data_IF_920105312383
#
_entry.id   IF_920105312383
#
_cell.length_a   1.000
_cell.length_b   1.000
_cell.length_c   1.000
_cell.angle_alpha   90.00
_cell.angle_beta   90.00
_cell.angle_gamma   90.00
#
_symmetry.space_group_name_H-M   'P 1'
#
loop_
_entity.id
_entity.type
_entity.pdbx_description
1 polymer ?
#
# COMPACT_ATOMS: atom_id res chain seq x y z
N UNK A 1 -51.28 -34.78 58.74
CA UNK A 1 -50.13 -36.12 58.43
C UNK A 1 -51.19 -36.72 57.30
N UNK A 2 -50.33 -36.57 55.92
CA UNK A 2 -48.56 -36.93 55.76
C UNK A 2 -47.87 -35.84 54.19
N UNK A 3 -46.74 -35.41 54.34
CA UNK A 3 -46.17 -34.56 53.05
C UNK A 3 -45.57 -35.51 52.03
N UNK A 4 -45.83 -35.02 50.88
CA UNK A 4 -45.03 -35.31 49.43
C UNK A 4 -45.43 -36.11 48.50
N UNK A 5 -45.25 -35.33 47.39
CA UNK A 5 -44.27 -36.25 46.31
C UNK A 5 -43.69 -34.68 45.88
N UNK A 6 -42.79 -33.88 46.58
CA UNK A 6 -41.71 -32.86 46.39
C UNK A 6 -40.21 -33.41 45.75
N UNK A 7 -40.31 -34.56 46.21
CA UNK A 7 -39.24 -35.45 46.20
C UNK A 7 -38.22 -35.91 44.91
N UNK A 8 -40.00 -36.34 43.99
CA UNK A 8 -39.74 -36.81 42.87
C UNK A 8 -39.37 -35.78 41.73
N UNK A 9 -40.12 -34.93 41.82
CA UNK A 9 -39.95 -33.80 40.61
C UNK A 9 -38.50 -33.14 40.87
N UNK A 10 -38.03 -32.04 42.21
CA UNK A 10 -36.37 -32.99 41.99
C UNK A 10 -35.20 -33.70 41.81
N UNK A 11 -35.25 -34.84 41.79
CA UNK A 11 -34.90 -35.66 41.14
C UNK A 11 -35.08 -36.28 39.79
N UNK A 12 -35.74 -35.87 39.26
CA UNK A 12 -36.24 -35.55 38.06
C UNK A 12 -35.24 -33.96 36.98
N UNK A 13 -35.45 -33.39 38.22
CA UNK A 13 -34.52 -31.60 37.63
C UNK A 13 -33.00 -32.08 37.49
N UNK A 14 -32.79 -32.80 38.89
CA UNK A 14 -31.18 -32.89 39.08
C UNK A 14 -30.67 -33.81 37.85
N UNK A 15 -31.22 -35.56 37.77
CA UNK A 15 -30.84 -35.66 36.48
C UNK A 15 -30.78 -35.20 35.06
N UNK A 16 -32.04 -34.03 34.87
CA UNK A 16 -31.99 -33.45 33.66
C UNK A 16 -30.55 -32.58 33.42
N UNK A 17 -30.97 -31.61 34.71
CA UNK A 17 -29.55 -30.69 35.05
C UNK A 17 -27.90 -31.36 34.74
N UNK A 18 -28.33 -32.73 35.39
CA UNK A 18 -26.67 -33.54 34.78
C UNK A 18 -26.17 -33.87 33.32
N UNK A 19 -27.25 -34.43 32.77
CA UNK A 19 -27.01 -34.49 31.66
C UNK A 19 -26.79 -33.07 30.38
N UNK A 20 -26.87 -31.94 31.08
CA UNK A 20 -26.48 -30.83 29.94
C UNK A 20 -25.18 -30.13 29.74
N UNK A 21 -24.45 -31.03 31.42
CA UNK A 21 -22.97 -30.70 31.54
C UNK A 21 -22.20 -31.32 31.37
N UNK A 22 -21.97 -32.53 30.14
CA UNK A 22 -21.24 -33.47 29.45
C UNK A 22 -20.82 -33.47 28.36
N UNK A 23 -21.23 -32.45 27.76
CA UNK A 23 -20.80 -32.62 26.13
C UNK A 23 -19.34 -32.84 25.58
N UNK A 24 -18.48 -33.59 25.47
CA UNK A 24 -17.19 -33.17 25.12
C UNK A 24 -16.83 -32.13 24.01
N UNK A 25 -15.47 -31.68 24.33
CA UNK A 25 -15.11 -29.87 23.66
C UNK A 25 -15.24 -30.59 22.10
N UNK A 26 -15.85 -29.56 21.16
CA UNK A 26 -15.78 -30.49 20.02
C UNK A 26 -13.98 -29.99 19.12
N UNK A 27 -14.00 -31.23 18.16
CA UNK A 27 -13.18 -30.84 17.92
C UNK A 27 -12.10 -29.72 17.26
N UNK A 28 -13.29 -28.95 17.21
CA UNK A 28 -12.72 -26.94 16.68
C UNK A 28 -12.31 -26.38 17.79
N UNK A 29 -13.01 -27.16 19.36
CA UNK A 29 -12.71 -26.38 20.22
C UNK A 29 -11.36 -27.11 20.80
N UNK A 30 -10.87 -28.24 20.57
CA UNK A 30 -9.65 -28.78 20.91
C UNK A 30 -8.66 -28.42 20.37
N UNK A 31 -8.79 -28.06 18.86
CA UNK A 31 -8.17 -27.82 18.00
C UNK A 31 -7.43 -25.83 18.24
N UNK A 32 -8.67 -25.21 18.92
CA UNK A 32 -8.33 -24.02 19.53
C UNK A 32 -7.39 -24.01 20.46
N UNK A 33 -7.56 -24.68 21.36
CA UNK A 33 -7.35 -24.58 22.65
C UNK A 33 -5.38 -25.35 22.54
N UNK A 34 -5.47 -26.23 21.41
CA UNK A 34 -3.97 -26.55 20.74
C UNK A 34 -3.35 -25.22 20.20
N UNK A 35 -4.01 -24.53 19.41
CA UNK A 35 -3.21 -23.84 18.55
C UNK A 35 -3.32 -22.27 19.15
N UNK A 36 -4.14 -21.97 20.10
CA UNK A 36 -3.88 -20.54 20.77
C UNK A 36 -2.70 -20.46 21.47
N UNK A 37 -2.02 -20.99 22.16
CA UNK A 37 -0.62 -20.44 22.73
C UNK A 37 0.56 -20.85 21.78
N UNK A 38 0.56 -21.24 20.05
CA UNK A 38 1.03 -21.41 19.31
C UNK A 38 1.28 -19.96 18.91
N UNK A 39 -0.49 -19.79 18.07
CA UNK A 39 -0.54 -18.58 17.20
C UNK A 39 -0.14 -17.76 18.81
N UNK A 40 -0.33 -17.27 20.22
CA UNK A 40 -0.18 -15.96 21.01
C UNK A 40 1.48 -16.25 20.98
N UNK A 41 1.99 -16.81 20.92
CA UNK A 41 3.92 -17.09 20.55
C UNK A 41 3.99 -16.65 19.44
N UNK A 42 4.15 -16.84 18.29
CA UNK A 42 3.72 -16.97 17.18
C UNK A 42 3.40 -14.96 16.68
N UNK A 43 2.69 -14.74 17.49
CA UNK A 43 2.46 -12.91 17.00
C UNK A 43 3.46 -12.05 18.30
N UNK A 44 3.54 -12.86 19.37
CA UNK A 44 4.53 -12.53 20.09
C UNK A 44 5.68 -12.08 20.02
N UNK A 45 6.18 -12.42 18.80
CA UNK A 45 7.76 -13.17 18.75
C UNK A 45 7.49 -12.13 17.22
N UNK A 46 6.13 -12.27 16.49
CA UNK A 46 6.20 -11.54 15.68
C UNK A 46 6.35 -9.71 15.71
N UNK A 47 5.98 -8.99 17.19
CA UNK A 47 5.57 -7.96 17.89
C UNK A 47 7.09 -7.85 17.99
N UNK A 48 7.54 -8.81 18.97
CA UNK A 48 9.03 -8.60 19.37
C UNK A 48 10.17 -8.07 18.03
N UNK A 49 9.72 -8.57 17.10
CA UNK A 49 10.72 -8.57 16.17
C UNK A 49 10.84 -7.30 15.36
N UNK A 50 9.56 -6.54 15.44
CA UNK A 50 9.24 -5.35 14.96
C UNK A 50 9.45 -4.32 16.07
N UNK A 51 9.08 -4.31 17.29
CA UNK A 51 8.91 -3.19 18.19
C UNK A 51 10.76 -2.26 17.96
N UNK A 52 12.01 -3.33 17.67
CA UNK A 52 13.02 -2.31 17.79
C UNK A 52 13.13 -1.42 16.40
N UNK A 53 12.27 -1.61 15.68
CA UNK A 53 12.42 -0.88 13.87
C UNK A 53 11.82 -0.15 14.45
N UNK A 54 10.28 -0.11 14.60
CA UNK A 54 9.44 0.86 15.03
C UNK A 54 9.99 1.55 15.66
N UNK A 55 10.74 1.41 16.94
CA UNK A 55 11.51 2.46 17.84
C UNK A 55 12.31 3.67 17.32
N UNK A 56 13.32 2.87 16.83
CA UNK A 56 14.15 3.46 15.54
C UNK A 56 13.86 4.53 14.89
N UNK A 57 12.63 3.84 14.08
CA UNK A 57 11.92 4.80 12.96
C UNK A 57 11.25 6.48 14.17
N UNK A 58 10.25 5.98 14.59
CA UNK A 58 10.13 6.56 15.90
C UNK A 58 10.88 7.92 16.36
N UNK A 59 12.40 7.21 16.61
CA UNK A 59 13.37 8.10 17.08
C UNK A 59 14.10 8.69 16.05
N UNK A 60 13.86 8.37 14.64
CA UNK A 60 13.99 8.95 13.71
C UNK A 60 13.74 10.35 12.97
N UNK A 61 12.32 9.97 13.35
CA UNK A 61 11.16 11.32 13.11
C UNK A 61 11.05 11.77 14.14
N UNK A 62 10.97 11.72 15.45
CA UNK A 62 11.49 12.71 16.72
C UNK A 62 12.71 13.66 15.80
N UNK A 63 14.09 12.96 15.88
CA UNK A 63 15.01 13.96 15.95
C UNK A 63 14.89 14.83 14.42
N UNK A 64 14.07 14.51 13.13
CA UNK A 64 13.99 14.83 12.20
C UNK A 64 12.56 16.33 12.25
N UNK A 65 11.89 16.07 13.52
CA UNK A 65 10.60 16.93 14.02
C UNK A 65 11.86 18.19 15.12
N UNK A 66 12.49 17.92 15.55
CA UNK A 66 13.30 18.81 16.34
C UNK A 66 14.58 19.19 15.37
N UNK A 67 14.88 18.86 14.47
CA UNK A 67 15.66 19.89 13.23
C UNK A 67 14.58 21.15 13.03
N UNK A 68 13.98 20.63 12.03
CA UNK A 68 12.57 21.35 11.52
C UNK A 68 12.48 22.53 12.55
N UNK A 69 11.80 22.19 13.83
CA UNK A 69 11.39 22.99 15.09
C UNK A 69 12.67 24.45 14.72
N UNK A 70 13.42 23.81 15.11
CA UNK A 70 14.85 24.78 15.19
C UNK A 70 15.33 24.99 14.01
N UNK A 71 15.03 24.91 13.25
CA UNK A 71 15.25 26.21 11.62
C UNK A 71 13.50 27.04 11.45
N UNK A 72 12.85 26.79 11.97
CA UNK A 72 11.27 27.62 12.18
C UNK A 72 11.49 28.29 12.83
N UNK A 73 12.21 28.18 13.99
CA UNK A 73 12.84 29.84 15.24
C UNK A 73 14.40 30.29 14.36
N UNK A 74 14.97 29.84 14.05
CA UNK A 74 15.40 30.53 13.05
C UNK A 74 15.12 31.30 11.93
N UNK A 75 14.38 30.97 11.18
CA UNK A 75 13.81 31.77 10.00
C UNK A 75 12.72 33.11 10.44
N UNK A 76 12.34 32.82 12.22
CA UNK A 76 11.50 33.83 12.48
C UNK A 76 12.22 34.84 13.57
N UNK A 77 13.89 34.77 13.73
CA UNK A 77 14.63 36.33 14.61
C UNK A 77 14.80 36.80 12.65
N UNK A 78 14.15 38.25 13.00
CA UNK A 78 14.46 39.21 12.16
C UNK A 78 15.71 39.72 12.37
N UNK A 79 16.75 40.38 11.26
CA UNK A 79 17.77 40.93 11.17
C UNK A 79 17.97 42.09 11.48
N UNK A 80 19.20 42.45 12.74
CA UNK A 80 19.36 43.33 13.47
C UNK A 80 19.35 44.89 12.41
N UNK A 81 18.20 46.02 12.70
CA UNK A 81 18.49 47.19 11.54
C UNK A 81 19.98 47.33 11.70
N UNK A 82 20.30 47.58 10.72
CA UNK A 82 21.72 48.30 10.12
C UNK A 82 22.92 48.00 9.05
N UNK A 83 22.64 47.57 7.94
CA UNK A 83 23.59 47.75 7.02
C UNK A 83 23.43 48.21 5.77
N UNK A 84 23.49 49.00 5.39
CA UNK A 84 23.02 49.48 3.77
C UNK A 84 23.74 48.91 2.92
N UNK A 85 22.95 49.49 1.74
CA UNK A 85 22.98 48.98 0.67
C UNK A 85 24.46 49.07 -0.21
N UNK A 86 24.84 47.75 -0.74
CA UNK A 86 25.79 47.85 -2.10
C UNK A 86 24.74 47.71 -3.80
N UNK A 87 24.70 48.14 -4.21
CA UNK A 87 24.43 47.95 -5.56
C UNK A 87 24.82 46.75 -6.30
N UNK A 88 24.74 46.18 -7.32
CA UNK A 88 25.28 45.05 -8.11
C UNK A 88 26.24 45.68 -9.10
N UNK A 89 27.78 45.40 -9.48
CA UNK A 89 28.38 45.52 -10.18
C UNK A 89 28.80 43.76 -11.04
N UNK A 90 29.24 44.14 -12.29
CA UNK A 90 29.16 42.67 -12.94
C UNK A 90 31.23 42.14 -12.75
N UNK A 91 30.29 41.00 -13.66
CA UNK A 91 31.53 40.43 -14.84
C UNK A 91 32.84 40.68 -14.96
N UNK A 92 33.84 39.87 -14.74
CA UNK A 92 35.47 39.27 -15.18
C UNK A 92 36.65 39.45 -14.86
N UNK A 93 37.38 38.84 -15.13
CA UNK A 93 39.05 38.23 -14.22
C UNK A 93 39.97 37.21 -13.59
N UNK A 94 39.76 36.13 -14.42
CA UNK A 94 41.58 35.64 -15.04
C UNK A 94 41.94 35.34 -14.23
N UNK A 95 42.73 34.55 -14.30
CA UNK A 95 43.47 33.44 -14.46
C UNK A 95 44.19 32.95 -12.73
N UNK A 96 44.44 31.46 -12.08
CA UNK A 96 45.27 30.55 -12.11
C UNK A 96 46.26 30.49 -11.55
N UNK A 97 46.97 29.53 -10.74
CA UNK A 97 47.77 28.88 -9.84
C UNK A 97 49.24 28.82 -9.34
N UNK A 98 49.64 28.96 -8.49
CA UNK A 98 50.83 28.07 -8.01
C UNK A 98 51.44 28.50 -6.60
N UNK A 99 52.08 27.61 -6.16
CA UNK A 99 52.43 28.38 -4.89
C UNK A 99 53.01 27.24 -3.41
N UNK A 100 54.16 26.33 -3.78
CA UNK A 100 54.31 25.48 -2.65
C UNK A 100 55.43 26.11 -2.00
N UNK A 101 55.81 25.63 -0.50
CA UNK A 101 56.86 25.79 0.52
C UNK A 101 56.77 25.65 1.67
N UNK A 102 56.69 24.47 2.82
CA UNK A 102 58.02 24.23 3.56
C UNK A 102 58.90 25.84 3.67
N UNK A 103 59.33 25.48 5.20
CA UNK A 103 59.75 24.81 6.09
C UNK A 103 59.69 25.57 7.19
N UNK A 104 59.75 24.54 8.64
CA UNK A 104 60.79 24.33 9.57
C UNK A 104 60.10 22.91 10.71
N UNK A 105 61.23 22.72 10.80
CA UNK A 105 61.49 21.42 11.93
C UNK A 105 61.61 22.19 13.17
N UNK A 106 61.36 20.62 14.02
CA UNK A 106 61.73 20.62 15.39
C UNK A 106 62.01 19.42 15.70
N UNK A 107 63.07 18.75 15.86
CA UNK A 107 63.31 17.33 16.79
C UNK A 107 62.90 17.01 17.95
N UNK A 108 62.59 16.10 18.35
CA UNK A 108 62.45 15.19 18.79
C UNK A 108 62.75 13.55 18.87
N UNK A 109 63.75 13.17 19.37
CA UNK A 109 63.78 11.35 19.30
C UNK A 109 62.73 10.61 20.35
N UNK A 110 62.51 9.73 19.87
CA UNK A 110 62.27 8.95 20.89
C UNK A 110 62.14 7.78 20.14
N UNK A 111 63.24 6.75 20.14
CA UNK A 111 63.24 5.11 19.98
C UNK A 111 61.48 4.26 20.81
N UNK A 112 61.14 3.80 19.68
CA UNK A 112 60.29 2.15 20.33
C UNK A 112 60.13 1.81 19.38
N UNK A 113 60.27 0.89 19.68
CA UNK A 113 60.64 -1.07 19.21
C UNK A 113 59.53 -1.57 18.03
N UNK A 114 60.12 -2.29 16.73
CA UNK A 114 58.69 -2.11 15.96
C UNK A 114 57.77 -3.35 16.17
N UNK A 115 56.43 -3.20 16.56
CA UNK A 115 55.58 -4.03 17.08
C UNK A 115 55.05 -4.91 15.50
N UNK A 116 55.58 -6.00 15.33
CA UNK A 116 55.33 -6.41 14.05
C UNK A 116 54.17 -7.51 14.20
N UNK A 117 53.04 -7.47 12.92
CA UNK A 117 51.75 -8.14 13.51
C UNK A 117 50.32 -7.36 13.60
N UNK A 118 50.28 -6.91 12.79
CA UNK A 118 48.66 -6.22 12.34
C UNK A 118 48.40 -7.38 11.33
N UNK A 119 47.77 -8.11 11.82
CA UNK A 119 47.31 -9.67 10.95
C UNK A 119 45.95 -8.64 10.40
N UNK A 120 45.95 -8.35 9.38
CA UNK A 120 44.52 -7.91 8.29
C UNK A 120 43.98 -9.23 8.49
N UNK A 121 42.34 -8.76 9.08
CA UNK A 121 41.33 -9.83 9.28
C UNK A 121 41.16 -10.09 7.97
N UNK A 122 40.72 -11.19 7.85
CA UNK A 122 40.25 -11.89 6.26
C UNK A 122 39.02 -10.90 6.21
N UNK A 123 39.03 -10.38 4.99
CA UNK A 123 38.01 -9.98 4.49
C UNK A 123 36.49 -10.59 4.53
N UNK A 124 35.84 -10.27 5.53
CA UNK A 124 34.27 -10.74 5.02
C UNK A 124 33.77 -10.44 3.92
N UNK A 125 33.76 -12.25 3.38
CA UNK A 125 32.94 -12.40 1.96
C UNK A 125 31.54 -10.98 2.31
N UNK A 126 32.07 -10.16 1.32
CA UNK A 126 30.69 -8.93 1.20
C UNK A 126 29.86 -10.21 0.85
N UNK A 127 28.28 -9.99 0.85
CA UNK A 127 27.14 -10.60 1.01
C UNK A 127 27.27 -10.49 -0.91
N UNK A 128 27.25 -11.22 -1.81
CA UNK A 128 26.87 -11.41 -3.50
C UNK A 128 25.60 -10.11 -3.10
N UNK A 129 25.76 -8.80 -3.64
CA UNK A 129 24.75 -8.14 -4.10
C UNK A 129 23.22 -8.99 -4.40
N UNK A 130 22.18 -8.46 -4.29
CA UNK A 130 21.28 -9.18 -4.67
C UNK A 130 20.98 -9.50 -5.97
N UNK A 131 21.34 -10.41 -6.76
CA UNK A 131 21.17 -10.14 -7.82
C UNK A 131 19.44 -10.46 -8.87
N UNK A 132 19.03 -9.31 -9.41
CA UNK A 132 17.98 -8.73 -9.95
C UNK A 132 18.14 -8.31 -11.64
N UNK A 133 17.14 -8.04 -12.42
CA UNK A 133 17.08 -7.95 -13.77
C UNK A 133 16.80 -6.13 -13.97
N UNK A 134 17.79 -5.40 -13.97
CA UNK A 134 17.19 -4.50 -14.71
C UNK A 134 16.08 -4.16 -15.92
N UNK A 135 16.38 -5.24 -16.89
CA UNK A 135 15.48 -4.90 -18.43
C UNK A 135 14.69 -6.21 -17.98
N UNK A 136 14.13 -6.70 -17.59
CA UNK A 136 13.16 -7.90 -16.96
C UNK A 136 11.93 -8.07 -18.64
N UNK A 137 11.79 -9.34 -18.91
CA UNK A 137 10.82 -9.51 -20.27
C UNK A 137 9.54 -9.77 -19.19
N UNK A 138 8.24 -9.24 -19.53
CA UNK A 138 7.12 -9.37 -18.53
C UNK A 138 6.60 -10.88 -19.12
N UNK A 139 5.61 -11.67 -18.20
CA UNK A 139 5.28 -12.67 -18.15
C UNK A 139 3.96 -12.36 -18.68
N UNK A 140 3.23 -13.49 -19.91
CA UNK A 140 1.86 -13.11 -20.39
C UNK A 140 1.33 -13.31 -19.24
N UNK A 141 0.28 -12.72 -19.54
CA UNK A 141 -1.35 -12.52 -18.32
C UNK A 141 -1.62 -13.53 -18.81
N UNK A 142 -2.21 -14.16 -19.84
CA UNK A 142 -2.89 -15.83 -19.73
C UNK A 142 -2.21 -16.69 -18.60
N UNK A 143 -0.83 -16.78 -18.22
CA UNK A 143 -0.03 -18.06 -17.20
C UNK A 143 -0.42 -18.13 -15.92
N UNK A 144 -1.46 -17.09 -16.00
CA UNK A 144 -1.89 -17.54 -14.24
C UNK A 144 -2.27 -18.93 -13.88
N UNK A 145 -1.90 -19.39 -12.49
CA UNK A 145 -1.01 -18.44 -11.84
C UNK A 145 0.32 -18.67 -11.76
N UNK A 146 1.19 -17.26 -11.48
CA UNK A 146 2.25 -17.00 -11.50
C UNK A 146 3.33 -17.53 -10.87
N UNK A 147 4.19 -18.40 -11.01
CA UNK A 147 5.27 -18.86 -10.02
C UNK A 147 6.29 -17.53 -10.38
N UNK A 148 7.02 -17.52 -8.97
CA UNK A 148 7.96 -16.84 -8.92
C UNK A 148 9.13 -17.01 -9.34
N UNK A 149 9.90 -15.97 -10.35
CA UNK A 149 10.91 -16.25 -10.97
C UNK A 149 12.45 -16.57 -9.99
N UNK A 150 13.02 -16.98 -10.26
CA UNK A 150 14.76 -17.13 -9.73
C UNK A 150 15.30 -15.51 -9.57
N UNK A 151 15.42 -14.71 -10.70
CA UNK A 151 15.65 -13.15 -10.50
C UNK A 151 14.08 -12.50 -11.04
N UNK A 152 14.37 -11.69 -9.84
CA UNK A 152 12.75 -10.41 -9.69
C UNK A 152 13.67 -9.09 -10.17
N UNK A 153 12.79 -8.47 -11.22
CA UNK A 153 12.92 -7.33 -11.65
C UNK A 153 13.64 -5.79 -10.44
N UNK A 154 15.03 -5.36 -10.91
CA UNK A 154 15.37 -3.95 -10.44
C UNK A 154 14.34 -3.46 -9.77
N UNK A 155 13.37 -2.84 -10.94
CA UNK A 155 12.70 -1.61 -9.79
C UNK A 155 11.42 -2.77 -8.81
N UNK A 156 11.04 -1.56 -8.51
CA UNK A 156 9.93 -1.86 -7.41
C UNK A 156 8.45 -1.57 -7.62
N UNK A 157 8.37 -0.98 -8.61
CA UNK A 157 7.22 -0.99 -9.36
C UNK A 157 7.39 -0.80 -11.30
N UNK A 158 5.98 -0.49 -11.57
CA UNK A 158 5.85 -0.48 -13.15
C UNK A 158 5.94 0.96 -13.03
N UNK A 159 5.87 1.83 -12.37
CA UNK A 159 6.32 3.19 -12.69
C UNK A 159 7.92 3.68 -12.46
N UNK A 160 8.44 3.25 -11.47
CA UNK A 160 9.91 2.81 -11.57
C UNK A 160 10.63 1.94 -13.08
N UNK A 161 10.13 0.92 -13.28
CA UNK A 161 10.65 0.36 -14.38
C UNK A 161 10.28 1.21 -15.51
N UNK A 162 9.61 2.10 -15.81
CA UNK A 162 9.12 2.71 -16.86
C UNK A 162 10.43 3.73 -16.65
N UNK A 163 10.66 4.29 -15.36
CA UNK A 163 11.54 5.60 -15.43
C UNK A 163 13.06 5.15 -15.39
N UNK A 164 13.61 3.97 -15.56
CA UNK A 164 14.48 3.34 -15.67
C UNK A 164 14.75 3.56 -17.35
N UNK A 165 13.57 3.66 -18.33
CA UNK A 165 13.87 3.58 -19.53
C UNK A 165 13.58 2.10 -20.24
N UNK A 166 13.81 1.93 -21.47
CA UNK A 166 14.42 0.83 -22.19
C UNK A 166 12.70 0.11 -22.89
N UNK A 167 11.76 1.20 -22.73
CA UNK A 167 10.71 0.58 -23.40
C UNK A 167 10.05 -0.74 -22.99
N UNK A 168 9.48 -0.40 -22.02
CA UNK A 168 9.33 -1.92 -21.04
C UNK A 168 7.44 -2.08 -21.59
N UNK A 169 7.48 -3.56 -21.88
CA UNK A 169 5.81 -4.09 -22.35
C UNK A 169 5.31 -4.10 -21.51
N UNK A 170 3.99 -3.99 -22.05
CA UNK A 170 2.43 -4.40 -20.87
C UNK A 170 2.93 -6.55 -21.11
N UNK A 171 2.13 -6.21 -19.32
CA UNK A 171 2.46 -7.69 -19.07
C UNK A 171 2.62 -7.75 -17.20
N UNK A 172 2.81 -9.23 -17.04
CA UNK A 172 2.93 -9.75 -15.97
C UNK A 172 4.48 -9.29 -15.39
N UNK A 173 5.01 -8.72 -14.33
CA UNK A 173 6.43 -8.55 -13.40
C UNK A 173 6.04 -8.93 -12.19
N UNK A 174 6.90 -9.38 -11.85
CA UNK A 174 7.71 -9.52 -10.44
C UNK A 174 9.00 -8.48 -9.88
N UNK A 175 8.67 -7.64 -8.91
CA UNK A 175 9.73 -6.49 -8.82
C UNK A 175 10.30 -7.04 -7.17
N UNK A 176 11.25 -6.45 -6.59
CA UNK A 176 11.92 -6.72 -5.74
C UNK A 176 11.47 -6.04 -5.37
N UNK A 177 10.98 -6.31 -3.18
CA UNK A 177 10.21 -6.04 -2.60
C UNK A 177 8.76 -5.63 -2.82
N UNK A 178 7.64 -6.32 -3.68
CA UNK A 178 6.62 -6.69 -4.00
C UNK A 178 6.37 -8.26 -3.60
N UNK A 179 5.81 -8.65 -2.86
CA UNK A 179 5.54 -10.51 -2.66
C UNK A 179 5.01 -10.99 -3.48
N UNK A 180 4.28 -10.09 -4.42
CA UNK A 180 3.24 -11.07 -5.44
C UNK A 180 3.75 -10.34 -6.62
N UNK A 181 2.82 -10.99 -7.76
CA UNK A 181 3.08 -10.30 -9.06
C UNK A 181 2.64 -9.34 -9.59
N UNK A 182 2.86 -8.54 -10.58
CA UNK A 182 1.60 -7.58 -10.71
C UNK A 182 1.54 -7.16 -12.55
N UNK A 183 0.21 -6.86 -12.93
CA UNK A 183 0.06 -6.67 -14.07
C UNK A 183 0.77 -4.47 -14.06
N UNK A 184 1.19 -4.65 -15.10
CA UNK A 184 2.19 -3.15 -15.30
C UNK A 184 1.05 -2.94 -16.80
N UNK A 185 0.71 -1.73 -17.15
CA UNK A 185 0.14 -1.07 -18.33
C UNK A 185 1.11 0.49 -18.79
N UNK A 186 1.85 0.50 -19.65
CA UNK A 186 3.04 1.01 -20.05
C UNK A 186 2.43 1.42 -21.52
N UNK A 187 1.35 1.34 -21.60
CA UNK A 187 1.11 1.73 -23.20
C UNK A 187 -0.23 2.64 -22.84
N UNK A 188 -0.50 2.97 -21.99
CA UNK A 188 -1.96 4.04 -21.76
C UNK A 188 -1.34 5.28 -20.72
N UNK A 189 -1.60 6.65 -20.88
CA UNK A 189 -1.84 7.68 -20.00
C UNK A 189 -0.42 7.79 -19.76
N UNK A 190 0.88 7.48 -20.62
CA UNK A 190 2.11 7.74 -19.92
C UNK A 190 2.58 6.61 -19.44
N UNK A 191 2.37 5.64 -19.01
CA UNK A 191 2.58 4.09 -18.66
C UNK A 191 2.88 4.03 -16.84
N UNK A 192 3.51 2.93 -16.91
CA UNK A 192 3.64 2.74 -15.56
C UNK A 192 2.67 2.37 -14.67
N UNK A 193 1.56 2.11 -15.42
CA UNK A 193 0.10 1.82 -14.04
C UNK A 193 0.61 0.08 -13.56
N UNK A 194 0.52 0.13 -12.19
CA UNK A 194 0.22 -0.78 -11.15
C UNK A 194 -0.98 -1.35 -11.41
N UNK A 195 -1.75 -2.59 -11.70
CA UNK A 195 -2.77 -2.99 -11.55
C UNK A 195 -3.05 -3.63 -9.85
N UNK A 196 -4.41 -2.80 -9.32
CA UNK A 196 -4.42 -2.98 -7.97
C UNK A 196 -5.56 -3.57 -7.37
N UNK A 197 -6.61 -3.80 -8.74
CA UNK A 197 -7.77 -4.69 -8.45
C UNK A 197 -8.73 -4.63 -9.70
N UNK A 198 -9.27 -5.45 -9.95
CA UNK A 198 -10.79 -6.14 -10.77
C UNK A 198 -11.70 -6.73 -10.23
N UNK A 199 -12.67 -6.16 -10.70
CA UNK A 199 -14.12 -6.33 -10.36
C UNK A 199 -14.95 -6.93 -11.39
N UNK A 200 -14.70 -8.38 -11.66
CA UNK A 200 -15.15 -8.15 -12.80
C UNK A 200 -16.22 -8.98 -12.75
N UNK A 201 -16.35 -9.99 -11.55
CA UNK A 201 -18.18 -9.90 -11.64
C UNK A 201 -18.31 -9.18 -10.10
N UNK A 202 -19.86 -9.15 -9.70
CA UNK A 202 -20.47 -8.85 -8.33
C UNK A 202 -20.17 -9.52 -7.09
N UNK A 203 -19.93 -10.97 -7.46
CA UNK A 203 -20.01 -11.90 -6.56
C UNK A 203 -18.57 -11.79 -5.45
N UNK A 204 -18.43 -12.40 -4.28
CA UNK A 204 -17.39 -12.80 -3.54
C UNK A 204 -16.67 -11.56 -2.71
N UNK A 205 -17.05 -10.42 -3.32
CA UNK A 205 -16.49 -9.29 -2.56
C UNK A 205 -16.33 -8.80 -1.32
N UNK A 206 -16.05 -8.80 -0.15
CA UNK A 206 -15.73 -8.36 0.99
C UNK A 206 -14.75 -7.82 1.29
N UNK A 207 -14.69 -6.89 2.89
CA UNK A 207 -13.32 -6.03 3.40
C UNK A 207 -12.02 -7.13 3.27
N UNK A 208 -12.08 -8.14 3.51
CA UNK A 208 -10.65 -8.79 3.39
C UNK A 208 -10.31 -9.62 1.78
N UNK A 209 -11.17 -9.80 1.16
CA UNK A 209 -10.44 -10.30 -0.38
C UNK A 209 -10.61 -8.78 -1.15
N UNK A 210 -11.69 -7.07 -0.88
CA UNK A 210 -10.89 -6.33 -1.43
C UNK A 210 -9.10 -6.13 -1.20
N UNK A 211 -8.95 -6.30 0.18
CA UNK A 211 -7.35 -6.10 0.43
C UNK A 211 -6.42 -7.37 -0.29
N UNK A 212 -7.13 -8.77 -0.51
CA UNK A 212 -6.33 -9.72 -1.30
C UNK A 212 -6.95 -10.90 -1.97
N UNK A 213 -7.18 -10.78 -3.49
CA UNK A 213 -7.87 -12.04 -3.91
C UNK A 213 -6.79 -11.94 -5.38
N UNK A 214 -6.72 -14.01 -5.30
CA UNK A 214 -5.92 -14.50 -6.42
C UNK A 214 -4.55 -13.55 -6.46
N UNK A 215 -3.89 -13.08 -6.00
CA UNK A 215 -2.84 -11.99 -5.88
C UNK A 215 -1.79 -12.63 -6.76
N UNK A 216 -1.54 -14.12 -7.14
CA UNK A 216 -0.58 -14.27 -7.77
C UNK A 216 -1.08 -14.70 -9.47
N UNK A 217 -2.41 -14.04 -9.79
CA UNK A 217 -3.14 -14.01 -10.78
C UNK A 217 -3.64 -12.92 -11.11
N UNK A 218 -2.85 -11.58 -11.38
CA UNK A 218 -3.54 -10.40 -11.61
C UNK A 218 -4.34 -10.38 -13.36
N UNK A 219 -5.05 -9.78 -13.37
CA UNK A 219 -6.33 -9.97 -14.63
C UNK A 219 -6.93 -8.63 -14.59
N UNK A 220 -7.14 -8.82 -15.85
CA UNK A 220 -8.26 -7.98 -16.68
C UNK A 220 -9.56 -8.29 -16.81
N UNK A 221 -10.17 -9.43 -16.47
CA UNK A 221 -11.15 -10.20 -17.04
C UNK A 221 -11.69 -11.07 -15.86
N UNK A 222 -10.77 -11.58 -14.64
CA UNK A 222 -10.86 -12.29 -13.85
C UNK A 222 -11.06 -11.60 -12.40
N UNK A 223 -11.17 -11.63 -11.62
CA UNK A 223 -11.83 -10.95 -9.81
C UNK A 223 -10.38 -11.60 -9.22
N UNK A 224 -9.57 -10.17 -8.90
CA UNK A 224 -8.28 -9.53 -8.58
C UNK A 224 -7.88 -8.56 -7.71
N UNK A 225 -7.52 -8.56 -6.54
CA UNK A 225 -6.85 -7.43 -5.95
C UNK A 225 -5.66 -7.83 -5.11
N UNK A 226 -5.12 -6.86 -4.75
CA UNK A 226 -3.30 -6.42 -4.63
C UNK A 226 -4.00 -5.28 -3.30
N UNK A 227 -4.78 -4.76 -3.26
CA UNK A 227 -5.00 -3.30 -2.56
C UNK A 227 -4.40 -3.09 -1.53
N UNK A 228 -4.51 -4.14 -0.39
CA UNK A 228 -3.26 -4.41 0.33
C UNK A 228 -1.61 -3.37 0.41
N UNK A 229 -1.37 -3.83 -0.81
CA UNK A 229 0.08 -3.06 -0.80
C UNK A 229 -0.17 -1.90 -1.98
N UNK A 230 -1.30 -1.23 -1.97
CA UNK A 230 -1.48 -0.09 -3.22
C UNK A 230 -0.58 0.87 -2.46
N UNK A 231 -0.72 1.18 -1.05
CA UNK A 231 0.09 2.80 -0.67
C UNK A 231 1.65 2.27 -0.30
N UNK A 232 1.83 0.97 -0.20
CA UNK A 232 3.49 0.57 -0.63
C UNK A 232 4.11 1.09 -1.72
N UNK A 233 3.07 0.80 -3.09
CA UNK A 233 3.71 0.95 -4.20
C UNK A 233 3.31 2.48 -4.45
N UNK A 234 2.48 3.26 -3.94
CA UNK A 234 2.33 4.79 -3.83
C UNK A 234 3.52 5.51 -3.12
N UNK A 235 4.03 4.91 -2.01
CA UNK A 235 5.02 5.51 -1.03
C UNK A 235 6.28 5.28 -2.20
N UNK A 236 6.95 4.68 -3.28
CA UNK A 236 7.99 4.13 -3.60
C UNK A 236 7.67 5.80 -4.70
N UNK A 237 6.92 6.35 -4.69
CA UNK A 237 6.99 7.98 -5.55
C UNK A 237 7.28 9.53 -4.33
N UNK A 238 8.32 9.95 -5.45
CA UNK A 238 8.81 11.01 -4.23
C UNK A 238 8.17 12.55 -4.90
N UNK A 239 6.93 12.41 -5.16
CA UNK A 239 6.27 13.31 -5.77
C UNK A 239 4.67 13.78 -4.21
N UNK A 240 4.46 14.96 -4.14
CA UNK A 240 3.37 15.69 -3.33
C UNK A 240 1.89 14.88 -3.78
N UNK A 241 1.94 14.38 -4.56
CA UNK A 241 0.58 13.81 -5.13
C UNK A 241 0.62 12.30 -5.85
N UNK A 242 0.05 11.82 -5.70
CA UNK A 242 0.14 10.73 -6.80
C UNK A 242 -1.15 10.56 -7.93
N UNK A 243 -0.80 9.44 -8.77
CA UNK A 243 -2.24 9.32 -9.87
C UNK A 243 -2.50 8.12 -9.31
N UNK A 244 -4.21 8.07 -9.78
CA UNK A 244 -4.73 6.89 -9.57
C UNK A 244 -5.51 6.87 -10.82
N UNK A 245 -5.90 5.80 -11.56
CA UNK A 245 -6.92 5.57 -12.71
C UNK A 245 -7.88 4.66 -12.17
N UNK A 246 -9.14 5.09 -12.74
CA UNK A 246 -10.28 3.64 -12.81
C UNK A 246 -10.81 3.81 -14.17
N UNK A 247 -11.40 2.29 -14.42
CA UNK A 247 -11.86 1.94 -15.47
C UNK A 247 -13.28 1.08 -15.32
N UNK A 248 -14.20 1.04 -16.38
CA UNK A 248 -15.13 0.17 -16.41
C UNK A 248 -14.71 -0.58 -17.33
N UNK A 249 -15.54 -1.80 -17.53
CA UNK A 249 -15.01 -2.50 -19.24
C UNK A 249 -13.93 -2.46 -19.64
N UNK A 250 -12.51 -2.16 -18.60
CA UNK A 250 -11.53 -2.45 -19.67
C UNK A 250 -10.83 -3.98 -20.30
N UNK A 251 -11.58 -4.89 -20.12
CA UNK A 251 -11.90 -6.40 -20.50
C UNK A 251 -12.42 -6.08 -21.85
N UNK A 252 -12.67 -5.05 -22.33
CA UNK A 252 -13.87 -4.72 -23.47
C UNK A 252 -12.82 -4.03 -24.66
N UNK A 253 -12.86 -2.92 -23.35
CA UNK A 253 -11.72 -1.70 -24.02
C UNK A 253 -11.15 -0.98 -23.21
N UNK A 254 -10.16 -0.69 -23.19
CA UNK A 254 -9.10 0.14 -22.36
C UNK A 254 -9.99 1.94 -22.44
N UNK A 255 -9.97 2.64 -21.28
CA UNK A 255 -10.26 3.69 -21.15
C UNK A 255 -11.69 4.46 -20.99
N UNK A 256 -12.31 3.23 -20.15
CA UNK A 256 -14.00 3.86 -20.86
C UNK A 256 -14.36 3.98 -19.03
N UNK A 257 -15.25 4.93 -19.26
CA UNK A 257 -16.53 4.80 -17.98
C UNK A 257 -15.63 5.52 -17.02
N UNK A 258 -14.66 6.17 -17.00
CA UNK A 258 -13.77 6.32 -15.20
C UNK A 258 -12.66 7.87 -15.72
N UNK A 259 -11.46 7.71 -15.66
CA UNK A 259 -10.43 8.32 -15.75
C UNK A 259 -9.34 8.48 -14.95
N UNK A 260 -8.43 9.73 -15.04
CA UNK A 260 -7.24 9.46 -14.18
C UNK A 260 -7.38 10.94 -13.10
N UNK A 261 -6.74 10.85 -12.44
CA UNK A 261 -6.90 11.88 -10.69
C UNK A 261 -5.36 11.47 -10.31
N UNK A 262 -5.32 13.12 -9.74
CA UNK A 262 -4.01 13.04 -8.69
C UNK A 262 -4.81 13.18 -7.28
N UNK A 263 -4.14 12.42 -6.39
CA UNK A 263 -4.84 12.72 -5.37
C UNK A 263 -3.34 13.20 -4.30
N UNK A 264 -3.81 13.92 -2.99
CA UNK A 264 -2.26 13.93 -1.95
C UNK A 264 -1.72 13.00 -1.62
N UNK A 265 -0.45 13.09 -1.61
CA UNK A 265 0.30 11.66 -0.91
C UNK A 265 -0.13 11.01 0.25
N UNK A 266 -0.66 11.78 1.10
CA UNK A 266 -1.06 11.44 2.47
C UNK A 266 -2.09 10.67 2.42
N UNK A 267 -3.04 10.66 0.98
CA UNK A 267 -4.00 10.36 1.34
C UNK A 267 -3.52 8.15 0.82
N UNK A 268 -4.84 7.55 1.61
CA UNK A 268 -5.02 5.83 1.54
C UNK A 268 -5.42 5.89 0.92
N UNK A 269 -5.29 4.36 -0.07
CA UNK A 269 -6.26 3.29 -0.77
C UNK A 269 -7.06 2.40 0.05
N UNK A 270 -6.70 2.31 1.46
CA UNK A 270 -7.41 1.84 2.14
C UNK A 270 -8.27 2.52 3.34
N UNK A 271 -8.22 3.71 3.23
CA UNK A 271 -8.63 4.25 3.83
C UNK A 271 -10.44 4.19 4.38
N UNK A 272 -10.79 4.24 5.62
CA UNK A 272 -12.14 3.30 5.70
C UNK A 272 -13.52 4.57 5.76
N UNK A 273 -12.92 5.93 5.13
CA UNK A 273 -13.92 6.78 5.46
C UNK A 273 -14.12 7.52 4.40
N UNK A 274 -15.19 8.13 4.00
CA UNK A 274 -15.37 8.77 2.47
C UNK A 274 -14.44 10.63 2.46
N UNK A 275 -13.64 11.07 3.50
CA UNK A 275 -13.38 11.80 3.54
C UNK A 275 -12.06 12.27 2.92
N UNK A 276 -11.67 11.42 2.19
CA UNK A 276 -10.72 12.10 1.03
C UNK A 276 -10.77 12.44 -0.33
N UNK A 277 -11.35 13.59 -0.34
CA UNK A 277 -12.22 14.41 -1.40
C UNK A 277 -10.83 15.49 -2.49
N UNK A 278 -9.77 15.93 -1.75
CA UNK A 278 -8.82 16.57 -2.51
C UNK A 278 -8.10 16.18 -3.61
N UNK A 279 -9.62 15.50 -4.43
CA UNK A 279 -9.02 14.83 -6.06
C UNK A 279 -9.23 15.68 -7.17
N UNK A 280 -8.30 16.00 -7.84
CA UNK A 280 -8.48 16.56 -9.11
C UNK A 280 -8.24 16.11 -10.64
N UNK A 281 -9.22 15.51 -11.49
CA UNK A 281 -9.29 14.68 -12.53
C UNK A 281 -8.29 15.71 -13.68
N UNK A 282 -7.69 15.12 -14.06
CA UNK A 282 -7.04 15.24 -15.13
C UNK A 282 -7.01 14.50 -16.48
N UNK A 283 -7.77 13.32 -16.70
CA UNK A 283 -8.06 12.96 -17.38
C UNK A 283 -9.49 12.10 -17.80
N UNK A 284 -10.18 12.18 -18.46
CA UNK A 284 -11.59 11.83 -18.72
C UNK A 284 -11.68 10.96 -19.31
N UNK A 285 -12.34 9.93 -18.87
CA UNK A 285 -12.73 8.84 -20.09
C UNK A 285 -13.99 8.35 -19.93
N UNK A 286 -14.32 8.84 -21.80
CA UNK A 286 -15.85 9.08 -22.53
C UNK A 286 -16.14 10.16 -21.62
N UNK A 287 -17.53 10.39 -21.82
CA UNK A 287 -18.21 11.72 -20.69
C UNK A 287 -19.18 11.40 -19.72
N UNK A 288 -19.21 11.93 -18.54
CA UNK A 288 -19.54 11.59 -17.89
C UNK A 288 -19.37 12.25 -16.42
N UNK A 289 -20.42 12.67 -15.32
CA UNK A 289 -20.10 13.60 -14.40
C UNK A 289 -20.54 13.03 -12.93
N UNK A 290 -20.08 13.77 -11.85
CA UNK A 290 -20.03 13.32 -10.65
C UNK A 290 -20.90 13.04 -9.93
N UNK A 291 -21.84 12.17 -9.52
CA UNK A 291 -23.13 11.70 -8.81
C UNK A 291 -23.03 10.58 -8.27
N UNK A 292 -23.64 10.48 -6.81
CA UNK A 292 -23.90 9.59 -6.31
C UNK A 292 -24.11 8.37 -6.47
N UNK A 293 -24.99 7.90 -7.75
CA UNK A 293 -24.71 6.52 -8.15
C UNK A 293 -23.69 6.02 -9.10
N UNK A 294 -22.86 6.65 -9.09
CA UNK A 294 -21.85 6.80 -10.10
C UNK A 294 -20.35 6.81 -9.68
N UNK A 295 -19.43 7.43 -10.06
CA UNK A 295 -18.18 8.04 -9.63
C UNK A 295 -18.40 9.53 -9.01
N UNK A 296 -18.01 9.61 -7.00
CA UNK A 296 -18.10 11.05 -7.01
C UNK A 296 -16.38 11.11 -7.01
N UNK A 297 -16.77 12.85 -6.71
CA UNK A 297 -14.85 13.61 -6.93
C UNK A 297 -14.34 13.21 -5.36
N UNK A 298 -13.78 11.67 -5.31
CA UNK A 298 -12.86 11.36 -3.84
C UNK A 298 -12.39 10.12 -3.90
N UNK A 299 -11.15 10.02 -3.88
CA UNK A 299 -10.61 8.67 -4.00
C UNK A 299 -11.48 7.41 -3.63
N UNK A 300 -11.67 6.50 -3.99
CA UNK A 300 -11.58 4.84 -3.09
C UNK A 300 -11.37 4.67 -2.23
N UNK A 301 -12.26 4.28 -1.38
CA UNK A 301 -12.34 4.36 0.62
C UNK A 301 -13.30 3.01 0.44
N UNK A 302 -12.53 2.40 1.38
CA UNK A 302 -13.42 0.49 1.95
C UNK A 302 -14.59 1.09 2.93
N UNK A 303 -15.62 0.66 2.35
CA UNK A 303 -17.02 0.39 3.39
C UNK A 303 -16.76 -0.56 3.79
N UNK A 304 -16.59 -0.85 5.27
CA UNK A 304 -16.63 -1.68 6.35
C UNK A 304 -17.80 -1.72 7.41
N UNK A 305 -18.82 -0.85 6.92
CA UNK A 305 -20.59 -0.62 7.59
C UNK A 305 -21.27 -1.71 6.95
N UNK A 306 -20.89 -3.23 6.79
CA UNK A 306 -21.67 -4.21 7.01
C UNK A 306 -22.43 -4.39 5.72
N UNK A 307 -22.72 -5.68 5.40
CA UNK A 307 -23.54 -6.56 3.88
C UNK A 307 -24.56 -6.52 3.46
N UNK A 308 -24.19 -5.14 2.50
CA UNK A 308 -25.44 -5.58 1.29
C UNK A 308 -24.37 -4.06 0.25
N UNK A 309 -23.68 -3.25 0.74
CA UNK A 309 -23.00 -1.98 0.09
C UNK A 309 -21.74 -2.42 -0.60
N UNK A 310 -21.15 -1.81 -1.92
CA UNK A 310 -20.08 -1.85 -2.32
C UNK A 310 -19.02 -1.58 -1.36
N UNK A 311 -18.26 -2.53 -1.74
CA UNK A 311 -16.79 -2.92 -0.16
C UNK A 311 -15.90 -1.65 -0.85
N UNK A 312 -15.91 -1.75 -1.92
CA UNK A 312 -14.76 -0.45 -2.16
C UNK A 312 -15.43 0.76 -2.73
N UNK A 313 -15.33 1.94 -2.73
CA UNK A 313 -16.68 2.92 -3.30
C UNK A 313 -16.22 4.12 -3.53
N UNK A 314 -16.32 4.97 -4.16
CA UNK A 314 -16.10 6.38 -4.02
C UNK A 314 -16.99 7.43 -3.69
N UNK A 315 -18.68 6.53 -3.05
CA UNK A 315 -19.80 7.08 -2.86
C UNK A 315 -19.40 7.70 -1.09
N UNK A 316 -19.73 9.08 -1.16
CA UNK A 316 -19.81 10.17 0.22
C UNK A 316 -21.11 8.88 1.39
N UNK A 317 -21.94 7.70 1.13
CA UNK A 317 -23.17 7.28 1.44
C UNK A 317 -23.36 6.30 0.57
N UNK A 318 -22.48 4.89 0.75
CA UNK A 318 -22.87 3.65 -0.02
C UNK A 318 -23.86 3.16 0.50
N UNK A 319 -25.27 3.58 0.81
CA UNK A 319 -26.30 2.82 1.06
C UNK A 319 -27.18 2.24 -0.27
N UNK A 320 -27.38 0.71 0.04
CA UNK A 320 -27.44 0.14 -1.00
C UNK A 320 -28.30 0.17 -2.49
N UNK A 321 -28.18 1.41 -3.21
CA UNK A 321 -28.38 1.88 -4.14
C UNK A 321 -27.61 1.98 -5.45
N UNK A 322 -26.88 1.52 -5.23
CA UNK A 322 -25.88 0.70 -6.17
C UNK A 322 -26.34 0.19 -6.93
N UNK A 323 -25.95 0.42 -8.32
CA UNK A 323 -26.59 -0.80 -9.73
C UNK A 323 -26.31 -1.97 -9.56
N UNK A 324 -25.99 -2.38 -8.64
CA UNK A 324 -25.66 -4.05 -8.38
C UNK A 324 -26.76 -5.23 -8.31
N UNK A 325 -27.76 -4.52 -7.19
CA UNK A 325 -29.38 -4.95 -7.11
C UNK A 325 -30.45 -4.76 -7.74
N UNK A 326 -30.79 -4.78 -8.88
CA UNK A 326 -32.09 -4.98 -9.67
C UNK A 326 -33.03 -6.27 -8.76
N UNK A 327 -33.70 -5.99 -7.46
CA UNK A 327 -34.66 -6.37 -7.00
C UNK A 327 -36.52 -5.61 -6.63
N UNK A 328 -37.09 -6.03 -7.72
CA UNK A 328 -38.31 -4.83 -8.07
C UNK A 328 -39.09 -5.02 -6.22
N UNK A 329 -39.99 -3.79 -6.46
CA UNK A 329 -40.51 -3.79 -5.69
C UNK A 329 -41.71 -2.39 -5.86
N UNK A 330 -42.19 -2.07 -6.69
CA UNK A 330 -43.37 -0.95 -6.53
C UNK A 330 -43.55 0.84 -6.19
N UNK A 331 -44.12 1.31 -7.58
CA UNK A 331 -44.54 2.35 -6.98
C UNK A 331 -44.82 3.63 -8.16
N UNK A 332 -44.79 3.94 -9.15
CA UNK A 332 -45.85 4.54 -9.57
C UNK A 332 -44.85 6.01 -10.21
N UNK A 333 -45.20 6.69 -11.42
CA UNK A 333 -44.75 7.90 -12.12
C UNK A 333 -44.17 8.50 -13.17
N UNK A 334 -44.83 8.17 -14.31
CA UNK A 334 -43.98 8.90 -15.56
C UNK A 334 -42.59 9.44 -15.37
N UNK A 335 -42.40 8.91 -17.21
CA UNK A 335 -41.07 9.41 -17.50
C UNK A 335 -40.45 9.14 -18.71
N UNK A 336 -39.82 8.34 -19.37
CA UNK A 336 -39.04 8.05 -20.25
C UNK A 336 -37.61 7.81 -19.52
N UNK A 337 -37.60 5.91 -20.07
CA UNK A 337 -36.49 5.40 -19.96
C UNK A 337 -35.93 5.26 -21.38
N UNK A 338 -34.47 5.73 -21.48
CA UNK A 338 -33.88 5.21 -21.99
C UNK A 338 -33.39 3.88 -22.03
N UNK A 339 -33.60 2.91 -22.23
CA UNK A 339 -33.01 1.67 -22.08
C UNK A 339 -31.52 1.41 -23.02
N UNK A 340 -30.20 1.40 -22.21
CA UNK A 340 -28.98 0.86 -22.71
C UNK A 340 -28.55 -0.22 -22.30
N UNK A 341 -28.76 -1.69 -22.74
CA UNK A 341 -28.32 -2.84 -22.45
C UNK A 341 -27.01 -2.92 -22.97
N UNK A 342 -26.12 -3.84 -22.97
CA UNK A 342 -25.19 -4.66 -22.63
C UNK A 342 -24.63 -5.53 -24.16
N UNK A 343 -23.96 -5.34 -24.27
CA UNK A 343 -23.01 -6.24 -25.11
C UNK A 343 -21.61 -6.05 -24.53
#
# INVERSE_FOLDING_TARGET
>A
MSPWPAAALLWLLVQWAAAVATQPPSAADQLSQLLGPVVESAVARALSDWRPAVLTDLGRLQARLETLESRLDRDGESPPPGCGACRPLTLAALCQPAGAGSETAVTADTESEPLTGARSLPDSPVPPEPVCDPAPTPAPSDAAPHQEPAVRACARSCLQLRDQGGDPQDGVYWFTGMPVPVLCDFSHDGGGWTLLLTAATRDGWDVLSVLGRAERSPSLTHNYAILRHANAVRDLGNGTRFAYRIEAQAQAGRRRWGGVWFAPRSYSFVHETSSQTDVSIVRMFNNWAYRNSGIEKRMPWLNTGGVKDAVLTTSESPTSSWWAGGGGGGGGGGGGSGRSAQR
#
